data_IF_823573794316
#
_entry.id   IF_823573794316
#
_cell.length_a   1.000
_cell.length_b   1.000
_cell.length_c   1.000
_cell.angle_alpha   90.00
_cell.angle_beta   90.00
_cell.angle_gamma   90.00
#
_symmetry.space_group_name_H-M   'P 1'
#
loop_
_entity.id
_entity.type
_entity.pdbx_description
1 polymer ?
#
# COMPACT_ATOMS: atom_id res chain seq x y z
N UNK A 1 -16.68 0.26 17.22
CA UNK A 1 -16.80 -0.25 16.33
C UNK A 1 -17.59 0.35 15.13
N UNK A 2 -18.55 1.08 15.88
CA UNK A 2 -19.46 1.95 14.87
C UNK A 2 -18.71 3.30 14.50
N UNK A 3 -17.87 3.42 15.01
CA UNK A 3 -16.87 4.63 14.43
C UNK A 3 -16.24 4.32 13.21
N UNK A 4 -15.72 3.67 13.60
CA UNK A 4 -14.67 2.56 12.47
C UNK A 4 -15.27 2.12 11.26
N UNK A 5 -16.45 1.57 11.37
CA UNK A 5 -16.58 0.90 10.08
C UNK A 5 -17.94 2.26 9.61
N UNK A 6 -18.29 3.30 9.91
CA UNK A 6 -18.81 4.53 9.93
C UNK A 6 -17.61 5.49 8.71
N UNK A 7 -16.65 5.25 9.16
CA UNK A 7 -15.52 5.74 9.04
C UNK A 7 -14.96 5.41 7.43
N UNK A 8 -15.02 4.19 6.97
CA UNK A 8 -14.64 3.61 5.50
C UNK A 8 -15.44 4.00 4.45
N UNK A 9 -14.98 4.36 3.17
CA UNK A 9 -15.59 4.82 2.35
C UNK A 9 -15.14 4.34 0.95
N UNK A 10 -15.59 4.36 -0.07
CA UNK A 10 -15.38 3.70 -1.29
C UNK A 10 -14.66 2.20 -1.22
N UNK A 11 -13.64 1.75 -1.67
CA UNK A 11 -12.97 0.70 -2.07
C UNK A 11 -12.65 -0.28 -0.09
N UNK A 12 -12.65 1.02 0.38
CA UNK A 12 -12.07 0.72 1.76
C UNK A 12 -13.86 -0.20 2.87
N UNK A 13 -14.75 0.16 1.84
CA UNK A 13 -15.82 -0.35 2.72
C UNK A 13 -16.25 -1.34 1.96
N UNK A 14 -15.74 -1.75 0.92
CA UNK A 14 -16.02 -2.83 0.17
C UNK A 14 -15.46 -4.54 1.10
N UNK A 15 -13.91 -3.84 1.99
CA UNK A 15 -13.61 -4.86 2.75
C UNK A 15 -14.49 -6.18 3.60
N UNK A 16 -15.77 -5.31 3.96
CA UNK A 16 -16.42 -5.71 5.21
C UNK A 16 -17.23 -6.37 4.35
N UNK A 17 -17.56 -6.97 3.03
CA UNK A 17 -17.64 -7.91 1.91
C UNK A 17 -16.92 -9.28 2.20
N UNK A 18 -15.82 -8.82 2.35
CA UNK A 18 -15.17 -10.03 2.46
C UNK A 18 -14.76 -10.76 3.95
N UNK A 19 -15.94 -10.31 4.68
CA UNK A 19 -15.90 -11.05 6.15
C UNK A 19 -16.88 -10.71 6.68
N UNK A 20 -16.96 -12.24 6.96
CA UNK A 20 -18.24 -12.91 7.81
C UNK A 20 -19.13 -12.17 8.56
N UNK A 21 -20.34 -11.96 8.03
CA UNK A 21 -21.27 -10.91 8.94
C UNK A 21 -21.30 -10.92 10.21
N UNK A 22 -20.99 -11.88 10.95
CA UNK A 22 -21.04 -12.60 12.43
C UNK A 22 -19.71 -12.04 13.09
N UNK A 23 -18.69 -11.80 12.05
CA UNK A 23 -17.35 -10.89 12.46
C UNK A 23 -17.79 -9.48 11.62
N UNK A 24 -18.05 -8.82 11.43
CA UNK A 24 -18.38 -7.50 10.82
C UNK A 24 -18.54 -6.46 11.95
N UNK A 25 -18.66 -6.83 13.28
CA UNK A 25 -18.13 -6.12 14.36
C UNK A 25 -17.25 -6.50 15.59
N UNK A 26 -16.37 -7.60 14.78
CA UNK A 26 -15.01 -7.67 15.38
C UNK A 26 -13.69 -7.12 14.83
N UNK A 27 -13.43 -5.64 15.72
CA UNK A 27 -12.10 -4.81 15.67
C UNK A 27 -11.10 -5.50 14.95
N UNK A 28 -10.75 -6.13 15.41
CA UNK A 28 -9.58 -7.00 15.03
C UNK A 28 -9.49 -7.75 13.72
N UNK A 29 -10.71 -8.32 13.20
CA UNK A 29 -10.82 -8.43 11.93
C UNK A 29 -10.63 -7.71 10.97
N UNK A 30 -11.67 -6.61 10.78
CA UNK A 30 -11.73 -5.03 10.43
C UNK A 30 -10.66 -4.72 10.15
N UNK A 31 -9.59 -4.56 11.04
CA UNK A 31 -8.13 -3.90 10.83
C UNK A 31 -7.45 -5.23 10.34
N UNK A 32 -6.88 -6.26 10.64
CA UNK A 32 -6.33 -7.34 9.92
C UNK A 32 -6.72 -7.46 8.57
N UNK A 33 -7.75 -7.46 8.35
CA UNK A 33 -8.43 -7.22 6.77
C UNK A 33 -8.15 -6.09 6.01
N UNK A 34 -8.15 -4.45 6.75
CA UNK A 34 -7.61 -3.25 5.99
C UNK A 34 -6.10 -3.60 6.10
N UNK A 35 -4.97 -4.18 7.54
CA UNK A 35 -3.86 -4.41 7.19
C UNK A 35 -3.28 -5.38 5.95
N UNK A 36 -3.95 -6.02 5.86
CA UNK A 36 -4.17 -7.58 4.13
C UNK A 36 -3.80 -6.43 3.33
N UNK A 37 -4.50 -5.49 2.97
CA UNK A 37 -5.10 -4.87 1.85
C UNK A 37 -4.37 -3.55 1.45
N UNK A 38 -3.91 -2.89 2.75
CA UNK A 38 -3.32 -1.89 2.41
C UNK A 38 -2.02 -1.67 3.44
N UNK A 39 -2.16 -2.48 4.35
CA UNK A 39 -0.81 -2.38 5.26
C UNK A 39 0.17 -2.37 4.90
N UNK A 40 1.31 -1.49 5.40
CA UNK A 40 2.76 -1.57 4.57
C UNK A 40 3.92 -2.68 4.55
N UNK A 41 3.36 -3.49 5.05
CA UNK A 41 3.86 -4.58 4.92
C UNK A 41 4.02 -5.56 3.78
N UNK A 42 2.78 -5.42 3.15
CA UNK A 42 2.40 -6.40 2.06
C UNK A 42 2.53 -5.02 0.48
N UNK A 43 2.81 -4.07 1.21
CA UNK A 43 2.65 -2.67 0.04
C UNK A 43 4.63 -2.92 0.34
N UNK A 44 5.09 -2.92 1.05
CA UNK A 44 6.38 -2.90 0.24
C UNK A 44 7.46 -4.07 -0.42
N UNK A 45 6.56 -5.27 -0.22
CA UNK A 45 7.05 -6.35 -1.16
C UNK A 45 6.55 -5.77 -2.27
N UNK A 46 5.52 -5.39 -2.66
CA UNK A 46 4.96 -4.93 -4.36
C UNK A 46 5.62 -4.03 -4.88
N UNK A 47 6.41 -2.95 -3.96
CA UNK A 47 7.22 -1.69 -4.12
C UNK A 47 8.48 -2.30 -4.70
N UNK A 48 8.96 -3.36 -4.04
CA UNK A 48 10.78 -3.92 -4.29
C UNK A 48 10.23 -4.45 -5.68
N UNK A 49 8.94 -5.65 -5.97
CA UNK A 49 8.94 -5.72 -7.31
C UNK A 49 8.84 -5.18 -7.89
N UNK A 50 8.02 -4.10 -8.01
CA UNK A 50 7.82 -2.92 -9.05
C UNK A 50 9.64 -2.43 -9.52
N UNK A 51 10.26 -1.94 -8.58
CA UNK A 51 11.42 -1.28 -8.84
C UNK A 51 12.69 -2.59 -9.87
N UNK A 52 12.30 -3.63 -9.46
CA UNK A 52 12.89 -4.59 -9.98
C UNK A 52 12.33 -4.79 -11.36
N UNK A 53 11.48 -4.54 -11.84
CA UNK A 53 10.62 -4.44 -13.20
C UNK A 53 10.42 -3.35 -13.80
N UNK A 54 11.36 -2.22 -12.53
CA UNK A 54 11.30 -0.77 -13.52
C UNK A 54 12.18 -0.76 -14.59
N UNK A 55 11.60 -0.24 -16.22
CA UNK A 55 12.83 -0.10 -16.68
C UNK A 55 11.81 1.62 -17.98
N UNK A 56 12.93 2.37 -18.11
CA UNK A 56 12.68 3.43 -18.72
C UNK A 56 11.67 3.47 -19.94
N UNK A 57 10.55 3.66 -20.00
CA UNK A 57 9.28 3.66 -21.81
C UNK A 57 9.73 4.59 -22.42
N UNK A 58 9.53 4.30 -23.56
CA UNK A 58 9.68 4.51 -24.54
C UNK A 58 9.27 6.16 -24.72
N UNK A 59 8.10 6.46 -24.19
CA UNK A 59 7.47 7.44 -24.03
C UNK A 59 8.05 8.46 -23.03
N UNK A 60 8.93 8.31 -22.28
CA UNK A 60 9.04 8.55 -20.48
C UNK A 60 10.45 9.73 -20.58
N UNK A 61 9.90 10.53 -20.47
CA UNK A 61 11.24 11.40 -19.87
C UNK A 61 12.49 11.07 -18.95
N UNK A 62 13.46 11.29 -19.15
CA UNK A 62 14.47 10.88 -17.62
C UNK A 62 14.05 11.12 -16.67
N UNK A 63 13.50 12.64 -16.54
CA UNK A 63 13.02 13.29 -15.02
C UNK A 63 11.87 12.47 -14.39
N UNK A 64 11.30 12.57 -14.82
CA UNK A 64 9.85 11.59 -14.79
C UNK A 64 10.09 10.21 -14.19
N UNK A 65 11.47 9.51 -14.84
CA UNK A 65 11.37 8.39 -14.88
C UNK A 65 12.16 8.04 -13.10
N UNK A 66 13.07 9.29 -13.00
CA UNK A 66 14.05 9.53 -12.03
C UNK A 66 13.14 9.52 -10.48
N UNK A 67 12.52 10.55 -10.93
CA UNK A 67 11.05 10.87 -10.07
C UNK A 67 10.31 9.47 -9.11
N UNK A 68 9.99 8.38 -10.31
CA UNK A 68 9.36 7.25 -10.05
C UNK A 68 10.07 6.29 -9.49
N UNK A 69 11.01 5.85 -10.06
CA UNK A 69 12.18 5.40 -9.44
C UNK A 69 12.52 5.31 -7.69
N UNK A 70 13.03 7.00 -7.85
CA UNK A 70 13.18 7.43 -6.19
C UNK A 70 11.50 7.35 -5.20
N UNK A 71 10.58 7.62 -5.56
CA UNK A 71 9.47 7.13 -4.97
C UNK A 71 9.35 5.77 -4.37
N UNK A 72 9.31 4.89 -5.21
CA UNK A 72 9.16 3.58 -5.67
C UNK A 72 10.75 3.03 -4.38
N UNK A 73 11.24 3.55 -4.67
CA UNK A 73 12.86 3.24 -3.15
C UNK A 73 12.43 3.45 -2.13
N UNK A 74 11.89 5.01 -1.59
CA UNK A 74 11.46 5.39 -0.91
C UNK A 74 9.82 4.45 -0.16
N UNK A 75 8.99 4.08 -0.67
CA UNK A 75 8.09 3.28 -0.68
C UNK A 75 8.32 2.04 -0.34
N UNK A 76 10.06 1.20 -0.81
CA UNK A 76 10.28 -0.26 -0.66
C UNK A 76 11.07 -0.01 0.35
N UNK A 77 11.64 0.82 1.12
CA UNK A 77 12.56 0.70 2.28
C UNK A 77 11.99 2.13 3.05
N UNK A 78 10.85 2.29 3.78
CA UNK A 78 10.66 3.19 4.87
C UNK A 78 11.28 3.53 5.86
N UNK A 79 11.97 2.86 6.36
CA UNK A 79 13.06 2.63 7.51
C UNK A 79 14.56 2.61 6.75
N UNK A 80 14.56 3.01 6.16
CA UNK A 80 16.48 3.23 5.22
C UNK A 80 16.31 4.24 5.42
N UNK A 81 17.54 4.55 5.82
CA UNK A 81 18.14 6.31 6.53
C UNK A 81 18.34 6.52 4.96
N UNK A 82 18.29 7.98 5.57
CA UNK A 82 18.35 8.94 4.00
C UNK A 82 19.21 8.93 3.39
N UNK A 83 20.71 9.02 3.81
CA UNK A 83 21.90 8.55 2.64
C UNK A 83 22.01 7.12 1.83
N UNK A 84 20.90 6.14 2.31
CA UNK A 84 20.66 5.82 1.17
C UNK A 84 19.84 5.68 -0.15
N UNK A 85 19.10 7.01 0.08
CA UNK A 85 18.21 7.26 -0.51
C UNK A 85 18.68 8.40 -1.72
N UNK A 86 19.68 8.84 -1.34
CA UNK A 86 19.90 10.14 -2.35
C UNK A 86 21.36 10.04 -3.22
#
# INVERSE_FOLDING_TARGET
MASLVISLRGQALEILQSIPEEQQNDYNRIVGALEIRYGHKYLRQVYQSQIKSRQQRSNESLQDYKADIERLIHLSYPQAPKEFLE
#
